data_IF_298865067797
#
_entry.id   IF_298865067797
#
_cell.length_a   1.000
_cell.length_b   1.000
_cell.length_c   1.000
_cell.angle_alpha   90.00
_cell.angle_beta   90.00
_cell.angle_gamma   90.00
#
_symmetry.space_group_name_H-M   'P 1'
#
loop_
_entity.id
_entity.type
_entity.pdbx_description
1 polymer ?
#
# COMPACT_ATOMS: atom_id res chain seq x y z
N UNK A 1 -17.69 -2.88 44.07
CA UNK A 1 -16.92 -4.10 43.19
C UNK A 1 -15.67 -3.53 42.31
N UNK A 2 -14.47 -4.18 42.77
CA UNK A 2 -13.28 -3.96 42.41
C UNK A 2 -13.28 -3.14 40.63
N UNK A 3 -13.25 -2.33 40.52
CA UNK A 3 -12.84 -1.92 38.93
C UNK A 3 -11.50 -3.02 38.18
N UNK A 4 -11.84 -3.21 37.14
CA UNK A 4 -10.83 -4.23 36.48
C UNK A 4 -9.69 -3.27 36.29
N UNK A 5 -8.31 -3.82 36.66
CA UNK A 5 -6.83 -3.52 36.68
C UNK A 5 -6.70 -3.12 35.57
N UNK A 6 -6.97 -1.61 35.12
CA UNK A 6 -6.49 -1.10 33.88
C UNK A 6 -5.33 -1.30 33.25
N UNK A 7 -4.69 -1.59 32.53
CA UNK A 7 -3.10 -1.82 31.78
C UNK A 7 -2.60 -0.53 32.32
N UNK A 8 -1.73 -0.33 33.60
CA UNK A 8 -1.07 1.14 33.69
C UNK A 8 0.03 0.99 32.24
N UNK A 9 -0.07 1.99 31.71
CA UNK A 9 0.93 2.52 30.46
C UNK A 9 2.19 2.91 31.14
N UNK A 10 2.16 3.48 32.46
CA UNK A 10 3.39 3.47 32.94
C UNK A 10 3.88 2.83 33.59
N UNK A 11 3.73 1.45 33.83
CA UNK A 11 4.48 -0.10 34.49
C UNK A 11 4.84 -0.92 33.52
N UNK A 12 3.84 -0.43 32.08
CA UNK A 12 4.23 -1.37 30.98
C UNK A 12 4.99 -0.53 29.56
N UNK A 13 6.01 -0.99 29.39
CA UNK A 13 6.84 -0.94 27.79
C UNK A 13 6.09 -0.99 26.99
N UNK A 14 5.74 0.25 26.09
CA UNK A 14 5.18 0.42 24.89
C UNK A 14 5.83 -0.50 24.10
N UNK A 15 5.32 -1.68 23.05
CA UNK A 15 5.84 -3.04 22.56
C UNK A 15 5.88 -2.29 20.84
N UNK A 16 4.99 -1.82 20.31
CA UNK A 16 4.38 -0.45 19.69
C UNK A 16 3.37 -1.01 18.66
N UNK A 17 3.02 0.49 18.13
CA UNK A 17 2.02 -0.12 17.31
C UNK A 17 2.78 1.38 16.27
N UNK A 18 3.28 2.62 16.60
CA UNK A 18 3.74 3.36 16.15
C UNK A 18 4.95 3.92 17.16
N UNK A 19 6.36 3.71 16.91
CA UNK A 19 7.25 4.34 17.30
C UNK A 19 7.59 5.68 16.48
N UNK A 20 7.54 6.62 17.07
CA UNK A 20 7.31 7.70 16.03
C UNK A 20 8.58 8.78 16.08
N UNK A 21 9.53 8.10 17.49
CA UNK A 21 10.50 9.22 17.22
C UNK A 21 11.99 8.21 17.87
N UNK A 22 11.49 7.25 18.88
CA UNK A 22 13.28 6.88 19.85
C UNK A 22 13.12 5.72 19.11
N UNK A 23 12.52 5.18 18.32
CA UNK A 23 12.24 3.62 17.93
C UNK A 23 11.81 3.94 16.19
N UNK A 24 12.34 5.14 16.30
CA UNK A 24 13.23 5.62 14.21
C UNK A 24 11.78 5.41 14.10
N UNK A 25 11.17 6.13 13.14
CA UNK A 25 10.73 6.27 11.88
C UNK A 25 11.93 6.72 11.03
N UNK A 26 12.08 5.62 9.69
CA UNK A 26 13.02 5.23 9.32
C UNK A 26 12.86 6.74 8.44
N UNK A 27 13.97 7.46 8.58
CA UNK A 27 14.20 9.33 8.02
C UNK A 27 13.65 9.01 6.63
N UNK A 28 12.78 9.76 6.18
CA UNK A 28 12.16 9.65 5.04
C UNK A 28 12.87 9.05 4.00
N UNK A 29 14.73 8.93 3.81
CA UNK A 29 15.30 8.49 3.03
C UNK A 29 15.46 7.06 3.57
N UNK A 30 15.10 5.93 4.34
CA UNK A 30 15.14 4.89 4.91
C UNK A 30 13.37 4.07 4.14
N UNK A 31 12.42 4.74 4.24
CA UNK A 31 11.52 4.00 3.40
C UNK A 31 11.72 3.32 2.32
N UNK A 32 12.96 3.65 1.43
CA UNK A 32 13.39 3.08 0.80
C UNK A 32 13.93 1.09 0.91
N UNK A 33 14.64 1.25 2.01
CA UNK A 33 15.34 -0.11 2.56
C UNK A 33 14.44 -0.56 3.95
N UNK A 34 13.33 -0.18 4.09
CA UNK A 34 11.97 -0.71 4.61
C UNK A 34 11.42 -1.79 3.80
N UNK A 35 11.32 -1.37 2.24
CA UNK A 35 10.30 -2.05 1.28
C UNK A 35 11.15 -3.87 1.36
N UNK A 36 11.15 -4.38 2.18
CA UNK A 36 11.57 -5.44 2.13
C UNK A 36 11.31 -6.29 1.00
N UNK A 37 9.98 -6.36 -0.23
CA UNK A 37 10.33 -6.56 -1.53
C UNK A 37 9.05 -6.06 -1.53
N UNK A 38 9.87 -6.16 -3.38
CA UNK A 38 8.80 -5.07 -4.58
C UNK A 38 9.92 -4.20 -5.56
N UNK A 39 9.07 -3.72 -5.79
CA UNK A 39 9.83 -2.38 -6.72
C UNK A 39 10.60 -1.64 -5.76
N UNK A 40 11.45 -1.51 -6.25
CA UNK A 40 12.97 -1.06 -5.65
C UNK A 40 13.27 0.68 -6.95
N UNK A 41 12.64 0.51 -8.23
CA UNK A 41 13.21 1.13 -9.19
C UNK A 41 12.65 2.69 -9.27
N UNK A 42 12.89 3.55 -10.26
CA UNK A 42 12.46 4.63 -10.52
C UNK A 42 11.21 4.91 -10.33
N UNK A 43 10.57 5.77 -9.57
CA UNK A 43 9.14 6.29 -9.43
C UNK A 43 8.38 5.32 -8.64
N UNK A 44 9.12 4.70 -7.95
CA UNK A 44 8.09 4.01 -6.85
C UNK A 44 7.52 4.06 -5.57
N UNK A 45 6.79 3.80 -4.74
CA UNK A 45 6.08 4.33 -3.26
C UNK A 45 6.56 3.40 -2.57
N UNK A 46 6.61 3.76 -1.12
CA UNK A 46 6.62 2.89 -0.15
C UNK A 46 5.23 2.47 0.04
N UNK A 47 4.84 1.83 -0.01
CA UNK A 47 3.52 1.18 0.78
C UNK A 47 3.14 0.51 1.86
N UNK A 48 2.23 0.52 3.04
CA UNK A 48 1.96 -0.16 3.86
C UNK A 48 1.16 -1.47 3.78
N UNK A 49 0.88 -2.54 3.88
CA UNK A 49 0.44 -3.42 3.39
C UNK A 49 -0.88 -3.64 5.01
N UNK A 50 -0.19 -3.28 5.93
CA UNK A 50 -1.33 -2.47 6.43
C UNK A 50 -1.65 -1.39 6.53
N UNK A 51 -2.12 -0.74 6.14
CA UNK A 51 -2.33 1.30 6.23
C UNK A 51 -2.44 1.57 7.47
N UNK A 52 -2.07 3.02 8.03
CA UNK A 52 -2.27 3.33 9.57
C UNK A 52 -3.74 3.45 9.38
N UNK A 53 -4.61 4.16 8.38
CA UNK A 53 -5.99 4.63 8.03
C UNK A 53 -6.70 3.43 8.41
N UNK A 54 -6.45 2.14 7.50
CA UNK A 54 -7.55 1.27 7.87
C UNK A 54 -7.56 1.03 9.09
N UNK A 55 -6.25 0.47 10.17
CA UNK A 55 -6.43 0.41 11.39
C UNK A 55 -6.89 1.48 12.12
N UNK A 56 -6.55 2.61 11.62
CA UNK A 56 -7.38 3.91 12.86
C UNK A 56 -8.72 3.60 12.84
N UNK A 57 -9.49 3.49 11.39
CA UNK A 57 -10.83 3.09 11.02
C UNK A 57 -11.34 1.97 11.67
N UNK A 58 -10.40 0.69 11.66
CA UNK A 58 -11.17 -0.26 11.96
C UNK A 58 -10.91 -0.42 13.81
N UNK A 59 -10.36 0.36 14.32
CA UNK A 59 -9.93 0.34 15.92
C UNK A 59 -11.42 1.57 16.53
N UNK A 60 -11.97 2.69 15.65
CA UNK A 60 -12.57 3.18 16.02
C UNK A 60 -14.47 2.21 15.84
N UNK A 61 -14.48 1.98 14.65
CA UNK A 61 -15.73 1.04 14.60
C UNK A 61 -15.77 0.04 15.68
N UNK A 62 -14.71 -0.72 16.20
CA UNK A 62 -14.32 -1.44 16.94
C UNK A 62 -14.75 -1.51 18.54
N UNK A 63 -14.11 0.08 18.82
CA UNK A 63 -13.93 0.89 19.88
C UNK A 63 -15.65 0.98 20.01
N UNK A 64 -16.44 0.99 19.43
CA UNK A 64 -17.88 1.17 19.78
C UNK A 64 -18.14 0.11 20.80
N UNK A 65 -17.93 -0.90 20.59
CA UNK A 65 -18.28 -2.19 21.27
C UNK A 65 -17.41 -2.28 22.40
N UNK A 66 -16.22 -2.83 21.68
CA UNK A 66 -15.32 -2.94 23.00
C UNK A 66 -14.41 -2.15 23.66
N UNK A 67 -14.55 -1.12 23.35
CA UNK A 67 -14.09 0.42 23.94
C UNK A 67 -12.59 1.33 23.52
N UNK A 68 -12.86 2.29 23.28
CA UNK A 68 -11.99 2.34 22.75
C UNK A 68 -10.94 3.04 23.46
N UNK A 69 -10.23 3.43 24.49
CA UNK A 69 -9.10 2.92 25.41
C UNK A 69 -8.16 1.85 25.70
N UNK A 70 -9.31 0.69 26.15
CA UNK A 70 -9.24 -0.65 25.88
C UNK A 70 -8.70 -0.98 24.55
N UNK A 71 -8.73 -0.98 23.36
CA UNK A 71 -8.06 -1.39 21.93
C UNK A 71 -6.93 -0.26 22.31
N UNK A 72 -6.72 1.05 22.52
CA UNK A 72 -5.48 1.46 22.59
C UNK A 72 -4.60 0.85 23.46
N UNK A 73 -4.79 0.61 24.40
CA UNK A 73 -4.31 -0.19 25.55
C UNK A 73 -3.41 -1.33 25.20
N UNK A 74 -4.37 -2.26 24.23
CA UNK A 74 -3.77 -3.37 23.45
C UNK A 74 -3.29 -3.38 22.60
N UNK A 75 -3.14 -2.17 21.65
CA UNK A 75 -2.68 -1.83 20.41
C UNK A 75 -1.06 -1.07 21.15
N UNK A 76 -1.40 -0.49 22.64
CA UNK A 76 0.14 -0.29 23.19
C UNK A 76 0.94 -1.02 23.66
N UNK A 77 0.70 -2.22 23.60
CA UNK A 77 1.41 -3.35 24.59
C UNK A 77 1.53 -4.46 23.40
N UNK A 78 0.88 -4.83 22.08
CA UNK A 78 1.19 -5.40 20.90
C UNK A 78 2.64 -5.56 20.81
N UNK A 79 3.41 -6.22 19.93
CA UNK A 79 5.11 -5.94 19.35
C UNK A 79 4.46 -6.63 18.28
N UNK A 80 3.87 -5.30 17.24
CA UNK A 80 3.98 -5.13 16.39
C UNK A 80 3.95 -4.16 15.56
N UNK A 81 4.82 -3.37 14.70
CA UNK A 81 5.41 -2.04 14.35
C UNK A 81 4.66 -1.89 12.79
N UNK A 82 3.74 -1.09 12.61
CA UNK A 82 3.63 -0.70 11.32
C UNK A 82 4.62 -0.46 10.04
N UNK A 83 5.36 0.30 10.60
CA UNK A 83 6.98 0.37 9.60
C UNK A 83 7.50 -0.74 9.70
N UNK A 84 7.86 -1.76 10.24
CA UNK A 84 8.30 -2.80 10.16
C UNK A 84 8.20 -3.25 8.78
N UNK A 85 10.09 -3.46 7.96
CA UNK A 85 10.05 -4.03 6.79
C UNK A 85 9.04 -4.96 6.16
N UNK A 86 8.38 -6.28 7.04
CA UNK A 86 7.79 -6.82 6.70
C UNK A 86 6.18 -6.57 6.35
N UNK A 87 6.16 -5.67 6.73
CA UNK A 87 4.71 -4.94 6.72
C UNK A 87 4.93 -3.46 4.89
N UNK A 88 6.04 -3.44 5.10
CA UNK A 88 6.35 -2.35 3.78
C UNK A 88 6.71 -3.07 2.00
N UNK A 89 6.05 -2.49 1.40
CA UNK A 89 6.13 -2.75 0.19
C UNK A 89 6.67 -1.66 -1.15
N UNK A 90 7.59 -2.21 -1.93
CA UNK A 90 7.93 -0.81 -2.91
C UNK A 90 6.59 -1.12 -3.90
N UNK A 91 6.22 -0.40 -4.20
CA UNK A 91 5.37 -0.49 -5.73
C UNK A 91 5.43 0.26 -6.45
N UNK A 92 5.74 0.14 -7.43
CA UNK A 92 5.67 0.79 -9.51
C UNK A 92 4.30 2.03 -8.72
N UNK A 93 4.67 3.27 -9.02
CA UNK A 93 3.88 3.99 -9.39
C UNK A 93 3.26 3.87 -11.09
N UNK A 94 1.96 4.72 -11.37
CA UNK A 94 1.87 4.54 -12.79
C UNK A 94 2.73 4.88 -13.63
N UNK A 95 3.44 6.08 -13.37
CA UNK A 95 4.36 6.60 -14.43
C UNK A 95 5.74 5.43 -14.40
N UNK A 96 6.11 4.53 -13.63
CA UNK A 96 6.95 3.58 -14.17
C UNK A 96 6.66 2.49 -15.25
N UNK A 97 5.45 2.25 -15.46
CA UNK A 97 4.93 1.79 -15.97
C UNK A 97 5.02 2.59 -17.25
N UNK A 98 4.37 3.62 -17.74
CA UNK A 98 3.92 4.88 -18.31
C UNK A 98 5.80 4.57 -19.16
N UNK A 99 6.38 4.93 -18.55
CA UNK A 99 8.58 5.12 -18.81
C UNK A 99 8.41 3.70 -19.20
N UNK A 100 8.45 2.63 -18.58
CA UNK A 100 8.74 1.21 -19.09
C UNK A 100 7.99 0.70 -20.67
N UNK A 101 6.72 0.96 -20.43
CA UNK A 101 6.28 0.64 -22.00
C UNK A 101 6.23 1.70 -23.29
N UNK A 102 6.05 3.46 -22.98
CA UNK A 102 6.58 3.99 -23.86
C UNK A 102 7.88 4.12 -24.64
N UNK A 103 8.10 2.59 -25.18
CA UNK A 103 9.66 2.28 -25.48
C UNK A 103 9.77 3.46 -26.75
N UNK A 104 8.68 4.10 -27.53
CA UNK A 104 9.70 4.64 -28.26
C UNK A 104 8.25 5.53 -29.05
N UNK A 105 7.37 6.40 -27.88
CA UNK A 105 6.47 7.31 -28.38
C UNK A 105 7.42 8.35 -28.85
N UNK A 106 7.40 8.41 -30.39
CA UNK A 106 8.09 10.43 -30.67
C UNK A 106 6.84 11.18 -30.13
N UNK A 107 6.94 12.15 -29.57
CA UNK A 107 6.50 13.47 -29.28
C UNK A 107 4.97 13.62 -30.04
N UNK A 108 5.36 13.44 -31.48
CA UNK A 108 4.26 13.67 -32.73
C UNK A 108 2.77 12.54 -32.66
N UNK A 109 3.28 11.28 -32.18
CA UNK A 109 2.21 9.93 -32.35
C UNK A 109 1.12 10.78 -30.82
N UNK A 110 2.07 11.03 -29.95
CA UNK A 110 0.92 11.17 -28.85
C UNK A 110 0.21 12.97 -28.35
N UNK A 111 0.75 13.99 -29.57
CA UNK A 111 0.40 15.24 -29.77
C UNK A 111 -1.20 15.14 -30.44
N UNK A 112 -0.92 14.17 -31.16
CA UNK A 112 -1.99 13.95 -32.36
C UNK A 112 -3.81 13.11 -31.95
N UNK A 113 -3.24 12.14 -31.17
CA UNK A 113 -4.23 11.45 -30.59
C UNK A 113 -4.67 11.61 -29.10
N UNK A 114 -4.07 12.06 -28.13
CA UNK A 114 -4.59 12.01 -26.64
C UNK A 114 -3.55 13.84 -26.46
N UNK A 115 -4.92 14.61 -26.80
CA UNK A 115 -4.48 16.35 -25.94
C UNK A 115 -4.33 16.38 -24.33
N UNK A 116 -5.16 15.65 -24.00
CA UNK A 116 -4.33 15.95 -22.29
C UNK A 116 -3.31 15.20 -21.76
N UNK A 117 -2.59 14.09 -22.53
CA UNK A 117 -1.35 13.15 -22.73
C UNK A 117 -0.08 13.92 -23.27
N UNK A 118 -0.70 15.02 -23.76
CA UNK A 118 0.16 15.82 -24.49
C UNK A 118 0.75 16.87 -23.26
N UNK A 119 -0.49 17.25 -22.63
CA UNK A 119 0.55 18.41 -21.55
C UNK A 119 1.08 17.83 -20.35
N UNK A 120 0.96 16.43 -20.45
CA UNK A 120 1.67 15.95 -19.30
C UNK A 120 3.10 14.86 -20.05
N UNK A 121 3.13 14.51 -21.24
CA UNK A 121 4.49 14.44 -22.01
C UNK A 121 5.42 16.01 -22.09
N UNK A 122 4.46 16.76 -22.16
CA UNK A 122 5.04 18.58 -22.52
C UNK A 122 5.58 18.88 -21.57
N UNK A 123 4.90 18.36 -20.31
CA UNK A 123 5.68 18.94 -18.79
C UNK A 123 6.96 17.66 -18.80
N UNK A 124 6.54 16.68 -19.02
CA UNK A 124 7.81 15.43 -18.44
C UNK A 124 8.98 15.78 -19.46
N UNK A 125 8.96 16.16 -20.59
CA UNK A 125 10.11 16.22 -21.47
C UNK A 125 10.26 17.78 -21.64
N UNK A 126 9.87 18.93 -20.90
CA UNK A 126 10.62 20.31 -20.64
C UNK A 126 10.60 20.77 -19.22
N UNK A 127 9.92 20.12 -18.62
CA UNK A 127 10.48 20.43 -16.82
C UNK A 127 12.29 20.54 -16.81
N UNK A 128 12.67 21.26 -16.94
CA UNK A 128 14.28 22.03 -17.01
C UNK A 128 15.67 20.77 -17.73
N UNK A 129 16.37 21.22 -17.94
CA UNK A 129 17.91 19.96 -18.04
C UNK A 129 17.87 19.03 -17.41
N UNK A 130 17.67 19.23 -16.38
CA UNK A 130 17.46 17.99 -14.49
C UNK A 130 16.68 16.85 -15.24
N UNK A 131 15.38 17.15 -15.99
CA UNK A 131 14.24 16.06 -16.40
C UNK A 131 14.62 15.48 -17.14
N UNK A 132 15.62 16.42 -18.33
CA UNK A 132 15.95 15.06 -19.52
C UNK A 132 16.84 14.08 -19.04
N UNK A 133 18.23 14.82 -18.44
CA UNK A 133 19.11 14.00 -17.76
C UNK A 133 18.85 12.50 -17.04
N UNK A 134 18.11 13.13 -16.14
CA UNK A 134 17.14 12.17 -15.23
C UNK A 134 16.33 11.16 -15.57
N UNK A 135 15.22 11.52 -17.06
CA UNK A 135 14.55 10.31 -17.78
C UNK A 135 15.45 9.50 -18.48
N UNK A 136 16.38 10.19 -19.23
CA UNK A 136 17.54 9.21 -20.11
C UNK A 136 18.26 8.21 -19.47
N UNK A 137 18.49 8.84 -17.71
CA UNK A 137 19.18 7.64 -17.26
C UNK A 137 17.80 6.83 -16.86
N UNK A 138 16.70 7.00 -16.51
CA UNK A 138 15.63 5.98 -16.37
C UNK A 138 15.45 4.60 -17.73
N UNK A 139 15.53 5.56 -18.89
CA UNK A 139 15.18 4.70 -19.93
C UNK A 139 16.17 4.09 -19.87
N UNK A 140 17.50 4.51 -19.70
CA UNK A 140 18.85 3.36 -19.84
C UNK A 140 18.53 2.50 -19.06
N UNK A 141 18.41 2.76 -17.41
CA UNK A 141 17.88 1.57 -16.48
C UNK A 141 16.96 0.32 -17.13
N UNK A 142 15.84 0.81 -17.61
CA UNK A 142 14.40 0.22 -17.99
C UNK A 142 14.85 -0.79 -19.38
N UNK A 143 15.43 -0.45 -20.09
CA UNK A 143 16.47 -0.82 -20.96
C UNK A 143 17.35 -1.97 -21.10
N UNK A 144 17.77 -1.51 -20.07
CA UNK A 144 19.07 -2.50 -19.65
C UNK A 144 18.51 -4.14 -19.04
N UNK A 145 17.62 -3.64 -18.37
CA UNK A 145 16.54 -4.86 -18.26
C UNK A 145 16.83 -4.69 -16.84
N UNK A 146 17.50 -3.84 -16.24
CA UNK A 146 17.66 -3.77 -14.82
C UNK A 146 16.79 -3.40 -13.37
N UNK A 147 15.86 -2.83 -14.08
CA UNK A 147 14.33 -2.86 -13.60
C UNK A 147 13.07 -3.13 -14.48
N UNK A 148 12.57 -3.72 -14.16
CA UNK A 148 10.99 -3.78 -14.91
C UNK A 148 9.84 -3.70 -13.24
N UNK A 149 9.31 -2.78 -14.00
CA UNK A 149 7.45 -2.63 -13.19
C UNK A 149 7.17 -4.15 -13.57
N UNK A 150 6.91 -4.68 -14.93
CA UNK A 150 6.44 -5.87 -15.47
C UNK A 150 5.86 -7.05 -14.28
N UNK A 151 5.13 -7.22 -14.13
CA UNK A 151 4.66 -8.52 -12.98
C UNK A 151 4.72 -8.06 -11.45
N UNK A 152 4.51 -6.51 -11.61
CA UNK A 152 4.04 -5.80 -10.10
C UNK A 152 3.05 -5.35 -9.74
N UNK A 153 2.58 -5.29 -8.74
CA UNK A 153 1.16 -4.52 -8.27
C UNK A 153 1.70 -3.09 -8.53
N UNK A 154 0.53 -2.24 -8.87
CA UNK A 154 0.64 -0.91 -9.45
C UNK A 154 0.17 -0.25 -7.79
N UNK A 155 0.75 1.46 -7.50
CA UNK A 155 0.17 2.05 -6.82
C UNK A 155 -0.06 3.44 -7.18
N UNK A 156 -1.88 2.91 -6.91
CA UNK A 156 -2.73 3.85 -7.78
C UNK A 156 -2.94 4.82 -6.49
N UNK A 157 -3.28 6.14 -6.63
CA UNK A 157 -3.98 7.26 -5.85
C UNK A 157 -4.95 6.82 -4.94
N UNK A 158 -4.69 7.00 -3.73
CA UNK A 158 -5.81 6.40 -2.62
C UNK A 158 -7.20 7.15 -2.96
N UNK A 159 -7.28 8.33 -3.94
CA UNK A 159 -8.97 8.66 -3.90
C UNK A 159 -9.88 7.83 -4.97
N UNK A 160 -9.00 7.25 -5.95
CA UNK A 160 -9.63 5.98 -7.26
C UNK A 160 -9.26 5.25 -7.43
N UNK A 161 -8.44 4.67 -6.32
CA UNK A 161 -7.96 3.24 -6.75
C UNK A 161 -7.25 2.61 -5.47
N UNK A 162 -7.84 2.89 -4.36
CA UNK A 162 -7.52 2.08 -3.63
C UNK A 162 -9.02 1.91 -2.28
N UNK A 163 -10.20 2.05 -2.67
CA UNK A 163 -11.44 1.85 -2.18
C UNK A 163 -11.91 0.61 -1.40
N UNK A 164 -11.57 -0.21 -2.63
CA UNK A 164 -11.97 -1.66 -2.14
C UNK A 164 -11.22 -2.70 -1.33
N UNK A 165 -9.70 -2.03 -1.80
CA UNK A 165 -8.65 -2.64 -0.65
C UNK A 165 -8.93 -2.30 0.41
N UNK A 166 -9.23 -1.12 0.70
CA UNK A 166 -9.54 -0.77 2.54
C UNK A 166 -10.25 -1.13 2.67
N UNK A 167 -11.80 -0.79 2.02
CA UNK A 167 -13.17 -1.62 2.81
C UNK A 167 -12.70 -3.45 3.20
N UNK A 168 -11.91 -3.52 1.96
CA UNK A 168 -12.06 -5.48 2.29
C UNK A 168 -10.92 -5.73 3.56
N UNK A 169 -10.15 -4.63 3.55
CA UNK A 169 -8.53 -4.84 4.83
C UNK A 169 -9.54 -4.35 6.24
N UNK A 170 -10.06 -3.17 5.77
CA UNK A 170 -10.90 -3.34 7.13
C UNK A 170 -11.89 -4.39 7.77
N UNK A 171 -12.64 -4.63 6.97
CA UNK A 171 -13.22 -6.16 6.89
C UNK A 171 -12.80 -7.26 7.97
N UNK A 172 -10.83 -7.40 7.10
CA UNK A 172 -10.36 -8.78 7.75
C UNK A 172 -9.79 -7.93 9.16
N UNK A 173 -9.60 -6.52 9.41
CA UNK A 173 -8.94 -6.37 10.77
C UNK A 173 -10.14 -6.62 11.70
N UNK A 174 -11.58 -6.09 11.06
CA UNK A 174 -12.83 -6.60 12.41
C UNK A 174 -12.58 -7.83 12.54
N UNK A 175 -12.68 -8.87 11.56
CA UNK A 175 -12.82 -10.15 11.91
C UNK A 175 -12.36 -10.79 12.47
N UNK A 176 -10.69 -10.56 11.75
CA UNK A 176 -9.85 -11.60 12.61
C UNK A 176 -8.80 -11.02 13.73
N UNK A 177 -8.64 -9.32 13.80
CA UNK A 177 -8.08 -8.80 15.03
C UNK A 177 -8.98 -8.82 15.85
N UNK A 178 -9.72 -7.74 15.89
CA UNK A 178 -10.43 -7.31 16.85
C UNK A 178 -12.19 -7.82 17.35
N UNK A 179 -12.74 -8.88 16.52
CA UNK A 179 -13.64 -10.07 17.16
C UNK A 179 -12.92 -11.09 18.35
N UNK A 180 -11.19 -11.03 17.44
CA UNK A 180 -11.06 -11.94 18.57
C UNK A 180 -10.60 -11.32 20.07
N UNK A 181 -9.83 -9.97 19.94
CA UNK A 181 -9.78 -9.14 21.42
C UNK A 181 -11.66 -8.76 21.97
N UNK A 182 -12.40 -8.71 21.19
CA UNK A 182 -13.37 -9.16 22.02
C UNK A 182 -14.23 -10.03 22.46
N UNK A 183 -13.64 -11.45 22.14
CA UNK A 183 -14.29 -12.43 22.80
C UNK A 183 -13.57 -12.43 23.91
N UNK A 184 -12.36 -11.86 24.17
CA UNK A 184 -11.97 -12.36 25.49
C UNK A 184 -11.68 -11.42 26.25
N UNK A 185 -12.20 -10.46 26.09
CA UNK A 185 -11.90 -8.75 27.14
C UNK A 185 -12.67 -9.01 28.01
N UNK A 186 -13.47 -9.62 28.76
CA UNK A 186 -14.39 -10.02 29.60
C UNK A 186 -13.30 -11.10 30.66
N UNK A 187 -12.14 -11.45 30.13
CA UNK A 187 -11.60 -12.68 31.20
C UNK A 187 -10.17 -11.76 31.49
N UNK A 188 -10.06 -10.81 30.75
CA UNK A 188 -8.56 -9.96 30.91
C UNK A 188 -7.60 -10.92 30.03
N UNK A 189 -7.88 -11.87 29.67
CA UNK A 189 -6.55 -12.31 29.19
C UNK A 189 -6.22 -12.14 27.39
N UNK A 190 -5.46 -10.99 28.28
CA UNK A 190 -4.99 -10.26 26.06
C UNK A 190 -3.90 -11.17 25.96
N UNK A 191 -3.01 -12.43 26.61
CA UNK A 191 -2.22 -12.94 26.12
C UNK A 191 -2.55 -14.50 25.24
N UNK A 192 -4.34 -14.63 25.77
CA UNK A 192 -4.61 -15.35 24.86
C UNK A 192 -4.77 -14.94 23.47
N UNK A 193 -4.99 -13.90 23.23
CA UNK A 193 -5.09 -13.21 22.15
C UNK A 193 -3.84 -12.42 21.29
N UNK A 194 -2.90 -13.42 20.54
CA UNK A 194 -1.64 -13.04 19.99
C UNK A 194 -1.96 -11.90 18.84
N UNK A 195 -2.39 -10.77 19.15
CA UNK A 195 -2.77 -9.57 18.40
C UNK A 195 -2.15 -9.52 16.83
N UNK A 196 -0.18 -9.47 17.82
CA UNK A 196 0.31 -9.43 17.04
C UNK A 196 0.72 -10.63 15.53
N UNK A 197 0.43 -11.66 15.67
CA UNK A 197 0.52 -12.63 14.92
C UNK A 197 -0.65 -12.60 13.92
N UNK A 198 -2.13 -11.96 14.61
CA UNK A 198 -3.59 -11.80 14.05
C UNK A 198 -2.53 -10.98 12.62
N UNK A 199 -1.83 -9.88 12.73
CA UNK A 199 -1.45 -8.99 12.19
C UNK A 199 -0.70 -9.41 10.88
N UNK A 200 0.32 -10.28 11.59
CA UNK A 200 1.43 -11.08 10.66
C UNK A 200 0.63 -11.79 9.83
N UNK A 201 -0.55 -12.34 10.15
CA UNK A 201 -1.10 -13.50 9.02
C UNK A 201 -1.88 -12.31 8.02
N UNK A 202 -2.73 -11.30 8.32
CA UNK A 202 -3.12 -10.46 7.68
C UNK A 202 -2.58 -10.01 6.54
N UNK A 203 -0.71 -9.39 7.41
CA UNK A 203 -0.02 -8.64 6.46
C UNK A 203 0.35 -9.55 5.29
N UNK A 204 0.92 -10.75 5.75
CA UNK A 204 1.10 -12.11 4.76
C UNK A 204 -0.28 -12.52 3.46
N UNK A 205 -1.55 -12.78 3.99
CA UNK A 205 -2.40 -13.03 3.14
C UNK A 205 -2.39 -11.67 2.00
N UNK A 206 -2.63 -10.79 2.76
CA UNK A 206 -2.71 -8.88 2.10
C UNK A 206 -1.38 -9.07 0.85
N UNK A 207 0.01 -8.79 1.05
CA UNK A 207 1.08 -9.06 0.18
C UNK A 207 0.98 -10.24 -0.54
N UNK A 208 0.53 -11.14 -0.21
CA UNK A 208 0.17 -12.17 -1.11
C UNK A 208 -0.81 -11.54 -2.50
N UNK A 209 -1.75 -11.15 -1.93
CA UNK A 209 -3.13 -10.34 -2.63
C UNK A 209 -2.39 -9.79 -3.65
N UNK A 210 -1.35 -8.76 -3.50
CA UNK A 210 -0.96 -7.56 -4.35
C UNK A 210 -0.14 -8.45 -5.26
N UNK A 211 0.88 -9.57 -4.83
CA UNK A 211 1.66 -9.85 -6.11
C UNK A 211 1.02 -10.62 -6.94
N UNK A 212 0.23 -11.34 -6.19
CA UNK A 212 -0.89 -12.40 -7.22
C UNK A 212 -1.60 -11.37 -8.25
N UNK A 213 -2.05 -10.27 -8.19
CA UNK A 213 -2.50 -9.79 -8.70
C UNK A 213 -1.47 -8.81 -9.84
N UNK A 214 -0.40 -8.66 -9.44
CA UNK A 214 0.70 -8.21 -9.84
C UNK A 214 0.76 -8.92 -10.90
N UNK A 215 0.72 -10.06 -11.03
CA UNK A 215 1.25 -10.92 -11.71
C UNK A 215 1.23 -11.06 -13.41
N UNK A 216 -0.55 -10.62 -13.75
CA UNK A 216 -0.71 -10.12 -15.17
C UNK A 216 -0.47 -8.91 -15.75
N UNK A 217 0.42 -8.09 -14.90
CA UNK A 217 1.22 -6.75 -15.13
C UNK A 217 1.58 -6.63 -17.07
N UNK A 218 1.38 -6.74 -17.58
CA UNK A 218 2.29 -6.40 -19.19
C UNK A 218 1.75 -5.58 -20.07
N UNK A 219 2.72 -5.87 -21.20
CA UNK A 219 2.68 -4.30 -22.52
C UNK A 219 1.29 -4.38 -22.84
N UNK A 220 0.28 -5.77 -23.08
CA UNK A 220 -0.67 -5.71 -23.32
C UNK A 220 -2.17 -5.14 -22.77
N UNK A 221 -1.88 -5.66 -21.54
CA UNK A 221 -3.41 -4.30 -20.71
C UNK A 221 -2.96 -3.74 -20.06
N UNK A 222 -1.18 -3.19 -20.27
CA UNK A 222 -0.97 -1.65 -20.40
C UNK A 222 -1.80 -1.18 -21.93
N UNK A 223 -1.60 -1.32 -22.86
CA UNK A 223 -1.85 -0.81 -24.24
C UNK A 223 -3.57 -0.36 -23.83
N UNK A 224 -3.99 -1.75 -23.16
CA UNK A 224 -5.47 -1.55 -23.24
C UNK A 224 -6.27 -0.65 -22.43
N UNK A 225 -5.61 0.15 -21.34
CA UNK A 225 -5.84 1.15 -20.20
C UNK A 225 -6.45 2.11 -21.04
N UNK A 226 -6.42 2.59 -22.32
CA UNK A 226 -7.46 3.71 -22.99
C UNK A 226 -8.75 3.09 -23.79
N UNK A 227 -9.12 1.13 -23.58
CA UNK A 227 -9.97 1.24 -24.17
C UNK A 227 -11.34 1.07 -23.24
N UNK A 228 -12.02 2.06 -23.50
CA UNK A 228 -13.45 1.80 -22.44
C UNK A 228 -14.03 0.76 -23.04
N UNK A 229 -14.11 -0.68 -22.46
CA UNK A 229 -14.57 -1.31 -22.37
C UNK A 229 -14.90 -2.24 -20.75
N UNK A 230 -16.12 -2.12 -20.77
CA UNK A 230 -16.73 -2.64 -19.17
C UNK A 230 -15.93 -3.57 -18.95
N UNK A 231 -15.94 -4.99 -20.22
CA UNK A 231 -15.87 -5.97 -19.62
C UNK A 231 -14.01 -6.31 -19.30
N UNK A 232 -13.21 -5.48 -19.57
CA UNK A 232 -11.52 -5.33 -20.00
C UNK A 232 -10.77 -5.29 -18.52
N UNK A 233 -10.00 -6.59 -17.90
CA UNK A 233 -9.28 -6.92 -17.30
C UNK A 233 -7.63 -5.77 -17.09
N UNK A 234 -7.95 -5.50 -17.86
CA UNK A 234 -6.71 -4.58 -18.39
C UNK A 234 -6.39 -3.87 -16.20
N UNK A 235 -7.03 -3.27 -16.10
CA UNK A 235 -6.80 -2.53 -14.10
C UNK A 235 -6.65 -3.66 -13.43
N UNK A 236 -7.05 -5.12 -13.50
CA UNK A 236 -6.83 -6.27 -12.44
C UNK A 236 -5.04 -5.77 -11.83
N UNK A 237 -4.31 -5.91 -12.78
CA UNK A 237 -2.91 -5.64 -12.43
C UNK A 237 -2.41 -4.30 -11.64
N UNK A 238 -3.54 -3.23 -11.69
CA UNK A 238 -3.61 -2.25 -11.04
C UNK A 238 -3.92 -1.98 -9.77
N UNK A 239 -3.47 -2.82 -9.14
CA UNK A 239 -3.85 -3.77 -8.15
C UNK A 239 -4.15 -3.29 -6.38
N UNK A 240 -4.61 -2.04 -5.91
CA UNK A 240 -5.27 -1.40 -5.16
C UNK A 240 -6.75 -1.19 -5.87
N UNK A 241 -7.15 -0.98 -6.80
CA UNK A 241 -9.09 -0.73 -7.44
C UNK A 241 -9.30 -2.16 -7.32
N UNK A 242 -10.69 -1.67 -7.40
CA UNK A 242 -11.27 -2.95 -6.99
C UNK A 242 -11.29 -4.16 -7.97
N UNK A 243 -12.67 -5.08 -7.93
CA UNK A 243 -12.47 -6.18 -8.87
C UNK A 243 -13.56 -5.39 -9.94
N UNK A 244 -13.97 -4.23 -9.85
CA UNK A 244 -14.95 -3.41 -10.64
C UNK A 244 -13.42 -2.28 -12.03
N UNK A 245 -13.64 -2.04 -12.97
CA UNK A 245 -12.87 -0.96 -14.08
C UNK A 245 -13.26 0.13 -12.66
N UNK A 246 -11.81 0.73 -12.89
CA UNK A 246 -12.21 1.76 -11.70
C UNK A 246 -12.58 3.30 -12.49
N UNK A 247 -12.40 2.83 -14.04
CA UNK A 247 -13.12 4.29 -14.98
C UNK A 247 -14.49 3.95 -14.79
N UNK A 248 -15.55 3.07 -14.77
CA UNK A 248 -17.02 2.61 -14.65
C UNK A 248 -17.81 2.54 -13.42
N UNK A 249 -16.89 2.08 -12.27
CA UNK A 249 -17.61 1.90 -11.18
C UNK A 249 -18.48 0.29 -10.56
#
# INVERSE_FOLDING_TARGET
>A
MAEPKHLDRNQEKRLGWFDKVKDGKPAYKDYKSSCKSGYRGPRYEAHHIVPDDMIDESVAEAGKSIGLQYLEDVMYITDWNINNPDNMIGLPSYHSYDQYYQRKVDLEWLTTHAPRTKVWVDWFNNEKAFARATRDRWLKLFNSGAINPEGLPIHNPSQWGHLEYDELLKTDLLNNVWNQVDAVRGEHKLDAVNVASALKLLQTKWRNRLVDRGQGANEDKWNRRHVDDPDDDWYVPFTMAGDRNPIFG
#
